data_IF_178481887768
#
_entry.id   IF_178481887768
#
_cell.length_a   1.000
_cell.length_b   1.000
_cell.length_c   1.000
_cell.angle_alpha   90.00
_cell.angle_beta   90.00
_cell.angle_gamma   90.00
#
_symmetry.space_group_name_H-M   'P 1'
#
loop_
_entity.id
_entity.type
_entity.pdbx_description
1 polymer ?
#
# COMPACT_ATOMS: atom_id res chain seq x y z
N UNK A 1 -93.19 2.45 22.01
CA UNK A 1 -93.11 1.30 21.67
C UNK A 1 -92.99 1.07 19.92
N UNK A 2 -91.56 1.84 19.41
CA UNK A 2 -91.37 1.81 17.87
C UNK A 2 -90.32 0.60 17.94
N UNK A 3 -90.45 -0.16 16.42
CA UNK A 3 -89.10 -1.21 16.56
C UNK A 3 -87.90 -0.23 15.46
N UNK A 4 -86.38 -0.56 15.88
CA UNK A 4 -85.32 -0.23 15.23
C UNK A 4 -85.50 -0.63 13.31
N UNK A 5 -84.94 -0.15 13.05
CA UNK A 5 -84.69 0.06 11.71
C UNK A 5 -83.21 -0.21 11.26
N UNK A 6 -83.37 -1.50 10.91
CA UNK A 6 -81.80 -2.24 10.46
C UNK A 6 -81.70 -1.51 9.14
N UNK A 7 -80.57 -0.84 9.01
CA UNK A 7 -79.57 0.23 7.91
C UNK A 7 -78.83 -1.20 7.42
N UNK A 8 -78.72 -1.73 6.00
CA UNK A 8 -78.27 -1.93 4.85
C UNK A 8 -76.72 -1.45 5.06
N UNK A 9 -75.92 -2.25 5.50
CA UNK A 9 -74.46 -1.32 4.76
C UNK A 9 -74.21 -1.73 3.40
N UNK A 10 -73.97 -1.26 2.35
CA UNK A 10 -73.90 -1.10 0.81
C UNK A 10 -72.55 -1.67 1.48
N UNK A 11 -71.94 -2.99 1.02
CA UNK A 11 -70.61 -3.10 0.34
C UNK A 11 -70.13 -2.46 -1.11
N UNK A 12 -69.63 -1.70 -0.92
CA UNK A 12 -68.63 -1.03 -2.16
C UNK A 12 -67.41 -1.62 -2.57
N UNK A 13 -67.51 -2.22 -3.42
CA UNK A 13 -66.99 -3.00 -4.32
C UNK A 13 -65.61 -1.94 -4.86
N UNK A 14 -64.84 -2.14 -4.30
CA UNK A 14 -63.18 -1.50 -4.43
C UNK A 14 -62.58 -1.45 -5.44
N UNK A 15 -62.52 -1.65 -6.80
CA UNK A 15 -61.64 -2.89 -7.84
C UNK A 15 -60.41 -3.29 -7.29
N UNK A 16 -60.27 -4.45 -7.22
CA UNK A 16 -59.10 -5.69 -6.99
C UNK A 16 -58.07 -4.66 -7.93
N UNK A 17 -57.31 -3.97 -7.92
CA UNK A 17 -55.92 -3.76 -8.31
C UNK A 17 -54.84 -4.75 -9.01
N UNK A 18 -54.70 -5.08 -10.34
CA UNK A 18 -53.90 -6.52 -10.36
C UNK A 18 -52.51 -6.15 -9.58
N UNK A 19 -51.99 -6.76 -8.45
CA UNK A 19 -51.01 -6.75 -7.93
C UNK A 19 -49.65 -7.69 -8.95
N UNK A 20 -49.05 -6.73 -10.08
CA UNK A 20 -48.26 -7.14 -10.88
C UNK A 20 -47.21 -7.54 -9.60
N UNK A 21 -47.11 -8.94 -9.65
CA UNK A 21 -46.05 -9.50 -9.06
C UNK A 21 -44.99 -9.33 -10.27
N UNK A 22 -43.92 -8.51 -9.94
CA UNK A 22 -42.67 -8.48 -10.40
C UNK A 22 -41.90 -9.85 -9.91
N UNK A 23 -41.89 -10.29 -10.70
CA UNK A 23 -41.44 -12.05 -10.70
C UNK A 23 -40.27 -11.92 -9.28
N UNK A 24 -39.74 -12.42 -8.58
CA UNK A 24 -38.56 -12.62 -7.88
C UNK A 24 -38.00 -13.54 -8.09
N UNK A 25 -36.48 -12.96 -9.42
CA UNK A 25 -35.86 -13.62 -9.82
C UNK A 25 -34.66 -13.10 -10.53
N UNK A 26 -34.59 -12.16 -9.37
CA UNK A 26 -33.08 -11.18 -9.02
C UNK A 26 -31.93 -12.57 -8.77
N UNK A 27 -31.39 -12.89 -9.42
CA UNK A 27 -30.49 -14.15 -10.12
C UNK A 27 -29.22 -13.58 -9.52
N UNK A 28 -29.14 -15.43 -7.97
CA UNK A 28 -27.54 -15.21 -7.75
C UNK A 28 -26.62 -15.11 -8.78
N UNK A 29 -26.79 -15.16 -9.94
CA UNK A 29 -25.53 -14.96 -11.01
C UNK A 29 -24.84 -13.95 -11.18
N UNK A 30 -25.49 -12.59 -10.95
CA UNK A 30 -24.68 -11.28 -11.03
C UNK A 30 -24.16 -10.97 -10.11
N UNK A 31 -24.26 -11.17 -8.79
CA UNK A 31 -23.27 -11.25 -7.61
C UNK A 31 -22.23 -11.78 -8.04
N UNK A 32 -21.72 -13.20 -8.47
CA UNK A 32 -20.60 -14.13 -8.96
C UNK A 32 -19.38 -12.99 -9.89
N UNK A 33 -20.33 -12.78 -10.97
CA UNK A 33 -19.66 -11.77 -11.43
C UNK A 33 -18.80 -10.41 -10.73
N UNK A 34 -19.86 -10.12 -10.13
CA UNK A 34 -19.09 -8.57 -9.13
C UNK A 34 -18.00 -9.38 -7.80
N UNK A 35 -18.02 -10.30 -7.72
CA UNK A 35 -16.95 -11.18 -6.98
C UNK A 35 -16.06 -11.47 -7.73
N UNK A 36 -16.29 -11.70 -8.52
CA UNK A 36 -15.27 -12.13 -9.61
C UNK A 36 -14.20 -10.74 -9.90
N UNK A 37 -15.50 -9.62 -10.47
CA UNK A 37 -13.90 -8.33 -11.30
C UNK A 37 -13.34 -7.80 -9.71
N UNK A 38 -13.82 -7.84 -8.42
CA UNK A 38 -13.22 -7.22 -6.79
C UNK A 38 -12.20 -8.39 -7.02
N UNK A 39 -12.36 -9.72 -7.22
CA UNK A 39 -10.99 -10.56 -6.81
C UNK A 39 -9.79 -9.98 -7.76
N UNK A 40 -10.24 -10.14 -9.18
CA UNK A 40 -9.21 -9.43 -10.42
C UNK A 40 -8.95 -8.18 -10.14
N UNK A 41 -9.40 -7.57 -9.87
CA UNK A 41 -8.75 -5.95 -9.49
C UNK A 41 -7.70 -6.03 -7.95
N UNK A 42 -8.18 -6.85 -7.12
CA UNK A 42 -7.02 -7.07 -6.01
C UNK A 42 -6.16 -7.85 -6.18
N UNK A 43 -6.29 -8.71 -7.27
CA UNK A 43 -4.89 -9.51 -7.93
C UNK A 43 -3.93 -9.13 -8.58
N UNK A 44 -4.45 -7.49 -9.72
CA UNK A 44 -4.03 -6.71 -10.42
C UNK A 44 -3.11 -5.77 -9.38
N UNK A 45 -3.92 -4.67 -8.54
CA UNK A 45 -2.96 -4.76 -7.42
C UNK A 45 -1.66 -5.22 -6.95
N UNK A 46 -2.09 -6.51 -6.37
CA UNK A 46 -1.20 -7.35 -5.64
C UNK A 46 -0.05 -7.72 -7.05
N UNK A 47 -0.17 -7.99 -7.84
CA UNK A 47 0.55 -8.01 -9.50
C UNK A 47 1.57 -6.47 -8.96
N UNK A 48 0.82 -5.93 -9.47
CA UNK A 48 1.78 -4.39 -9.45
C UNK A 48 2.48 -4.29 -7.95
N UNK A 49 2.45 -4.16 -7.06
CA UNK A 49 2.93 -4.63 -5.86
C UNK A 49 4.36 -5.30 -6.32
N UNK A 50 3.84 -6.67 -6.62
CA UNK A 50 5.22 -7.73 -6.32
C UNK A 50 5.84 -7.35 -7.08
N UNK A 51 5.39 -6.95 -8.74
CA UNK A 51 6.25 -6.08 -9.83
C UNK A 51 7.31 -4.88 -9.10
N UNK A 52 6.78 -4.23 -8.64
CA UNK A 52 7.46 -2.55 -7.88
C UNK A 52 8.73 -3.43 -6.63
N UNK A 53 8.10 -4.04 -5.92
CA UNK A 53 9.09 -4.81 -4.85
C UNK A 53 10.46 -5.50 -5.55
N UNK A 54 10.19 -6.26 -6.65
CA UNK A 54 10.80 -7.26 -7.44
C UNK A 54 12.05 -6.06 -8.23
N UNK A 55 11.19 -4.78 -9.10
CA UNK A 55 11.60 -3.48 -9.33
C UNK A 55 13.16 -3.23 -8.66
N UNK A 56 12.96 -2.96 -7.64
CA UNK A 56 13.57 -2.63 -6.42
C UNK A 56 14.09 -3.81 -5.23
N UNK A 57 14.34 -4.89 -5.62
CA UNK A 57 15.48 -5.36 -5.41
C UNK A 57 16.90 -5.25 -5.40
N UNK A 58 17.25 -4.54 -5.57
CA UNK A 58 18.64 -3.87 -5.81
C UNK A 58 19.08 -2.15 -5.41
N UNK A 59 17.45 -1.67 -5.06
CA UNK A 59 17.85 -0.27 -4.57
C UNK A 59 17.77 -0.39 -3.18
N UNK A 60 18.84 0.66 -3.07
CA UNK A 60 19.14 1.01 -1.33
C UNK A 60 18.24 1.79 -0.66
N UNK A 61 18.05 0.57 0.45
CA UNK A 61 17.15 1.63 1.50
C UNK A 61 15.67 1.25 1.25
N UNK A 62 15.22 0.41 0.19
CA UNK A 62 13.95 0.12 0.10
C UNK A 62 13.39 -1.15 0.35
N UNK A 63 12.07 -0.86 0.92
CA UNK A 63 11.42 -1.22 2.10
C UNK A 63 10.24 -1.72 1.09
N UNK A 64 9.96 -3.95 1.44
CA UNK A 64 9.06 -4.80 1.07
C UNK A 64 7.75 -3.98 1.07
N UNK A 65 6.49 -3.22 0.52
CA UNK A 65 5.12 -3.66 0.96
C UNK A 65 4.55 -4.65 0.00
N UNK A 66 3.28 -4.50 0.78
CA UNK A 66 2.62 -5.67 1.02
C UNK A 66 0.67 -5.57 0.72
N UNK A 67 0.38 -5.57 0.06
CA UNK A 67 -1.54 -5.37 0.19
C UNK A 67 -1.99 -6.67 1.15
N UNK A 68 -2.69 -6.27 2.29
CA UNK A 68 -3.39 -6.92 3.27
C UNK A 68 -4.44 -7.09 2.74
N UNK A 69 -5.39 -7.87 1.96
CA UNK A 69 -6.52 -7.86 2.13
C UNK A 69 -7.52 -8.18 2.82
N UNK A 70 -8.97 -7.46 2.91
CA UNK A 70 -10.02 -8.23 4.11
C UNK A 70 -11.06 -8.56 3.35
N UNK A 71 -11.82 -9.55 3.89
CA UNK A 71 -13.22 -10.04 3.62
C UNK A 71 -14.21 -8.98 3.64
N UNK A 72 -14.95 -8.60 2.82
CA UNK A 72 -16.08 -7.82 3.15
C UNK A 72 -17.42 -8.27 3.01
N UNK A 73 -18.35 -8.75 4.20
CA UNK A 73 -19.09 -9.79 3.74
C UNK A 73 -20.36 -8.69 4.11
N UNK A 74 -21.33 -8.72 2.93
CA UNK A 74 -22.78 -7.93 2.81
C UNK A 74 -23.56 -8.81 2.77
N UNK A 75 -24.20 -8.34 3.45
CA UNK A 75 -26.09 -9.11 3.63
C UNK A 75 -26.34 -8.39 2.37
N UNK A 76 -27.11 -8.77 1.03
CA UNK A 76 -27.87 -8.32 0.04
C UNK A 76 -29.58 -7.86 0.53
N UNK A 77 -29.81 -6.56 0.31
CA UNK A 77 -31.09 -6.25 1.03
C UNK A 77 -32.27 -7.49 0.47
N UNK A 78 -32.70 -8.42 0.78
CA UNK A 78 -33.64 -9.45 0.31
C UNK A 78 -35.04 -9.20 1.45
N UNK A 79 -36.08 -8.95 0.94
CA UNK A 79 -37.17 -8.87 1.28
C UNK A 79 -37.76 -10.31 1.89
N UNK A 80 -37.53 -11.53 1.63
CA UNK A 80 -38.20 -12.46 2.06
C UNK A 80 -37.53 -13.46 2.47
N UNK A 81 -36.29 -14.22 1.51
CA UNK A 81 -35.50 -15.17 1.89
C UNK A 81 -34.39 -15.07 3.03
N UNK A 82 -34.00 -16.44 3.62
CA UNK A 82 -32.34 -16.41 4.68
C UNK A 82 -31.73 -15.64 3.05
N UNK A 83 -30.89 -14.15 3.65
CA UNK A 83 -30.04 -13.87 2.16
C UNK A 83 -28.60 -14.65 2.80
N UNK A 84 -27.88 -15.17 1.37
CA UNK A 84 -27.06 -15.88 1.85
C UNK A 84 -25.77 -14.67 1.56
N UNK A 85 -24.74 -14.30 2.64
CA UNK A 85 -23.61 -13.19 2.76
C UNK A 85 -23.08 -13.29 1.24
N UNK A 86 -22.48 -12.18 0.70
CA UNK A 86 -21.68 -12.43 -0.20
C UNK A 86 -20.32 -11.49 0.20
N UNK A 87 -19.51 -12.16 -0.17
CA UNK A 87 -17.77 -12.19 0.21
C UNK A 87 -17.59 -11.74 -0.83
N UNK A 88 -17.15 -10.29 -0.66
CA UNK A 88 -16.14 -9.51 -1.86
C UNK A 88 -14.89 -9.38 -1.43
N UNK A 89 -13.58 -9.63 -1.69
CA UNK A 89 -12.43 -9.09 -1.50
C UNK A 89 -11.93 -8.25 -1.76
N UNK A 90 -11.51 -7.05 -0.62
CA UNK A 90 -11.10 -5.69 -0.83
C UNK A 90 -9.67 -5.51 -0.38
N UNK A 91 -9.29 -4.45 -1.10
CA UNK A 91 -7.61 -4.56 -1.13
C UNK A 91 -8.30 -3.09 0.40
N UNK A 92 -7.56 -3.41 1.52
CA UNK A 92 -7.62 -2.85 2.94
C UNK A 92 -6.93 -1.70 3.44
N UNK A 93 -5.20 -2.27 3.72
CA UNK A 93 -4.66 -1.65 3.85
C UNK A 93 -3.20 -2.05 2.75
N UNK A 94 -1.89 -0.77 2.78
CA UNK A 94 -0.74 -1.25 2.32
C UNK A 94 -0.06 -1.62 3.55
N UNK A 95 0.67 -2.44 3.48
CA UNK A 95 1.47 -3.03 5.10
C UNK A 95 2.97 -2.79 4.30
N UNK A 96 3.92 -2.32 5.36
CA UNK A 96 4.93 -1.88 4.79
C UNK A 96 5.83 -2.76 5.52
N UNK A 97 7.05 -3.27 5.47
CA UNK A 97 7.79 -4.35 6.32
C UNK A 97 9.39 -3.17 6.77
N UNK A 98 9.54 -2.83 7.51
CA UNK A 98 10.36 -1.65 7.83
C UNK A 98 12.01 -2.98 8.31
N UNK A 99 12.01 -4.25 8.40
CA UNK A 99 13.13 -5.01 8.45
C UNK A 99 13.85 -4.31 7.94
N UNK A 100 15.03 -4.21 8.54
CA UNK A 100 16.68 -4.33 8.36
C UNK A 100 16.94 -4.94 7.03
N UNK A 101 17.23 -4.52 5.43
CA UNK A 101 18.06 -5.20 4.19
C UNK A 101 19.68 -6.00 4.96
N UNK A 102 20.59 -6.29 4.33
CA UNK A 102 21.77 -6.64 4.13
C UNK A 102 22.30 -5.35 3.92
N UNK A 103 23.15 -5.31 5.26
CA UNK A 103 25.01 -4.57 4.88
C UNK A 103 25.74 -4.32 4.09
N UNK A 104 25.98 -3.76 3.01
CA UNK A 104 26.80 -4.01 2.13
C UNK A 104 28.00 -3.06 1.70
N UNK A 105 29.21 -3.48 1.88
CA UNK A 105 29.98 -2.08 1.84
C UNK A 105 30.33 -1.59 0.03
N UNK A 106 30.49 -0.38 -0.02
CA UNK A 106 31.02 0.07 -0.94
C UNK A 106 32.07 0.67 -0.67
N UNK A 107 32.60 0.88 0.39
CA UNK A 107 33.92 2.15 0.80
C UNK A 107 33.85 3.27 0.11
N UNK A 108 32.91 3.81 -0.41
CA UNK A 108 32.66 5.24 -0.68
C UNK A 108 31.77 5.98 0.93
N UNK A 109 33.43 7.13 1.63
CA UNK A 109 32.89 7.36 2.69
C UNK A 109 31.49 8.20 3.01
N UNK A 110 30.52 8.29 1.71
CA UNK A 110 29.56 9.83 1.54
C UNK A 110 28.40 8.46 1.66
N UNK A 111 28.70 6.97 1.61
CA UNK A 111 27.71 5.97 1.57
C UNK A 111 27.94 5.41 3.26
N UNK A 112 26.20 5.35 3.24
CA UNK A 112 25.90 5.19 4.89
C UNK A 112 24.79 4.48 5.07
N UNK A 113 24.93 3.83 6.08
CA UNK A 113 23.97 3.13 6.69
C UNK A 113 23.80 2.77 8.01
N UNK A 114 22.44 2.45 8.52
CA UNK A 114 21.77 2.94 10.12
C UNK A 114 21.85 1.32 10.55
N UNK A 115 23.15 1.09 11.04
CA UNK A 115 22.41 -0.20 12.05
C UNK A 115 21.77 0.14 13.44
N UNK A 116 20.21 -0.69 13.03
CA UNK A 116 19.07 -0.76 14.22
C UNK A 116 17.89 0.12 13.75
N UNK A 117 17.27 0.77 14.62
CA UNK A 117 16.58 1.42 13.98
C UNK A 117 16.97 3.16 13.75
N UNK A 118 15.84 3.84 13.13
CA UNK A 118 16.15 4.90 12.31
C UNK A 118 15.52 5.45 11.07
N UNK A 119 16.15 6.20 10.72
CA UNK A 119 15.95 7.18 9.47
C UNK A 119 16.57 8.06 9.36
N UNK A 120 17.44 8.59 8.43
CA UNK A 120 17.98 9.93 7.98
C UNK A 120 17.01 10.73 7.95
N UNK A 121 17.14 12.19 8.08
CA UNK A 121 16.54 13.27 8.06
C UNK A 121 16.50 13.92 6.98
N UNK A 122 15.78 14.19 5.50
CA UNK A 122 16.01 15.09 4.51
C UNK A 122 15.24 16.46 4.25
N UNK A 123 15.71 16.95 4.04
CA UNK A 123 15.08 18.62 3.85
C UNK A 123 14.79 18.51 1.94
N UNK A 124 13.23 18.19 1.59
CA UNK A 124 12.78 18.42 0.56
C UNK A 124 11.73 19.66 -0.11
N UNK A 125 11.87 20.03 -0.90
CA UNK A 125 10.90 20.93 -1.28
C UNK A 125 9.72 21.05 -0.52
N UNK A 126 8.97 20.02 -0.30
CA UNK A 126 7.75 20.28 0.44
C UNK A 126 7.70 19.97 2.18
N UNK A 127 9.26 20.24 2.55
CA UNK A 127 9.05 20.02 3.80
C UNK A 127 10.23 18.76 4.32
N UNK A 128 10.36 18.71 5.42
CA UNK A 128 11.47 17.32 6.50
C UNK A 128 10.68 15.89 5.65
N UNK A 129 11.35 15.21 5.01
CA UNK A 129 11.44 13.52 4.59
C UNK A 129 12.78 12.66 5.53
N UNK A 130 12.18 11.31 5.14
CA UNK A 130 12.74 10.48 6.11
C UNK A 130 13.43 9.46 5.20
N UNK A 131 14.63 8.98 5.02
CA UNK A 131 14.96 7.76 4.44
C UNK A 131 15.89 6.71 5.02
N UNK A 132 15.98 5.56 4.16
CA UNK A 132 16.88 4.63 4.86
C UNK A 132 17.87 4.45 3.58
N UNK A 133 17.85 5.42 2.57
CA UNK A 133 18.59 5.24 1.50
C UNK A 133 20.14 6.46 2.14
N UNK A 134 21.31 5.45 2.29
CA UNK A 134 21.99 6.29 2.54
C UNK A 134 22.89 6.60 1.30
N UNK A 135 23.06 6.50 0.05
CA UNK A 135 24.05 6.81 -0.78
C UNK A 135 23.76 8.62 -0.86
N UNK A 136 24.62 9.11 -0.38
CA UNK A 136 24.70 10.66 -0.40
C UNK A 136 25.36 10.87 -1.61
N UNK A 137 25.66 12.47 -1.99
CA UNK A 137 26.49 12.74 -2.50
C UNK A 137 26.51 14.50 -2.25
N UNK A 138 27.86 14.99 -2.54
CA UNK A 138 28.06 16.30 -2.62
C UNK A 138 27.85 16.98 -3.25
N UNK A 139 27.00 18.38 -3.54
CA UNK A 139 26.75 19.33 -4.30
C UNK A 139 27.61 19.98 -4.85
N UNK A 140 27.56 21.12 -5.51
CA UNK A 140 28.46 22.27 -5.78
C UNK A 140 28.80 23.20 -4.80
N UNK A 141 27.97 23.20 -3.68
CA UNK A 141 28.05 23.97 -2.53
C UNK A 141 29.11 23.46 -1.23
N UNK A 142 29.13 21.79 -1.22
CA UNK A 142 29.62 21.14 -0.61
C UNK A 142 28.89 20.49 0.10
N UNK A 143 27.47 20.81 -0.19
CA UNK A 143 26.06 20.20 1.13
C UNK A 143 26.13 18.85 0.98
N UNK A 144 25.73 17.87 1.79
CA UNK A 144 25.60 16.25 1.85
C UNK A 144 23.69 16.35 0.80
N UNK A 145 23.71 16.00 0.00
CA UNK A 145 22.56 15.67 -0.45
C UNK A 145 21.97 14.15 -0.99
N UNK A 146 20.89 13.72 -1.20
CA UNK A 146 20.50 12.53 -1.53
C UNK A 146 21.19 12.55 -3.49
N UNK A 147 20.68 10.92 -3.68
CA UNK A 147 20.54 11.27 -5.40
C UNK A 147 19.54 11.76 -5.88
N UNK A 148 18.58 12.50 -5.65
CA UNK A 148 17.58 13.19 -6.00
C UNK A 148 17.60 14.97 -5.60
N UNK A 149 18.67 15.36 -4.63
CA UNK A 149 19.01 16.34 -4.66
C UNK A 149 18.49 17.19 -3.67
N UNK A 150 17.69 16.22 -2.70
CA UNK A 150 17.65 16.81 -1.46
C UNK A 150 18.34 16.77 -0.32
N UNK A 151 18.11 18.00 0.50
CA UNK A 151 19.66 18.16 1.42
C UNK A 151 19.33 17.35 2.64
N UNK A 152 20.29 16.56 3.02
CA UNK A 152 20.28 15.57 3.91
C UNK A 152 20.87 16.76 5.22
N UNK A 153 20.06 16.53 6.32
CA UNK A 153 19.99 17.29 7.76
C UNK A 153 20.87 16.54 8.85
N UNK A 154 21.63 17.64 9.31
CA UNK A 154 21.92 17.27 10.47
C UNK A 154 21.74 17.86 11.95
N UNK A 155 21.81 17.98 13.35
CA UNK A 155 21.33 18.12 14.21
C UNK A 155 21.50 19.97 14.06
N UNK A 156 22.19 20.52 13.93
CA UNK A 156 22.53 22.15 13.45
C UNK A 156 21.79 22.44 11.96
N UNK A 157 21.43 21.95 11.18
CA UNK A 157 20.71 21.84 9.57
C UNK A 157 21.53 21.23 8.69
N UNK A 158 21.49 21.79 7.59
CA UNK A 158 22.01 21.35 6.64
C UNK A 158 23.50 20.56 6.33
N UNK A 159 23.91 19.56 6.47
CA UNK A 159 25.76 19.14 6.29
C UNK A 159 26.01 19.95 5.11
N UNK A 160 27.20 20.37 5.88
CA UNK A 160 28.39 20.66 4.43
C UNK A 160 29.49 20.51 4.81
N UNK A 161 30.34 19.61 3.91
CA UNK A 161 31.92 19.38 3.57
C UNK A 161 32.49 20.22 2.52
N UNK A 162 33.63 20.55 2.77
CA UNK A 162 34.68 21.31 1.82
C UNK A 162 34.91 20.22 1.25
N UNK A 163 35.26 20.18 -0.04
CA UNK A 163 35.59 19.24 -0.74
C UNK A 163 37.04 19.66 -0.94
N UNK A 164 37.22 20.56 -0.64
CA UNK A 164 39.03 21.19 -1.06
C UNK A 164 39.69 20.79 0.28
N UNK A 165 38.97 20.93 1.30
CA UNK A 165 39.52 20.94 2.93
C UNK A 165 40.28 19.75 3.37
N UNK A 166 40.45 18.61 2.20
CA UNK A 166 41.25 17.22 2.37
C UNK A 166 39.91 16.12 2.95
N UNK A 167 40.53 15.04 3.52
CA UNK A 167 39.68 13.96 3.72
C UNK A 167 38.58 14.26 5.28
N UNK A 168 37.78 13.25 5.08
CA UNK A 168 37.26 13.94 5.93
C UNK A 168 36.94 12.42 6.49
N UNK A 169 35.90 12.08 8.18
CA UNK A 169 36.13 11.38 8.76
C UNK A 169 34.20 11.44 9.64
N UNK A 170 33.95 9.97 9.57
CA UNK A 170 32.53 9.91 10.10
C UNK A 170 32.78 8.96 11.12
N UNK A 171 32.30 8.98 12.19
CA UNK A 171 32.06 8.42 13.58
C UNK A 171 30.92 7.56 13.56
N UNK A 172 30.68 6.60 14.18
CA UNK A 172 29.67 5.34 14.49
C UNK A 172 28.08 6.10 15.07
N UNK A 173 28.40 7.41 15.68
CA UNK A 173 27.59 8.27 16.15
C UNK A 173 26.73 9.27 14.73
N UNK A 174 27.61 8.89 14.05
CA UNK A 174 27.20 10.13 12.98
C UNK A 174 27.56 11.20 12.50
N UNK A 175 28.68 11.69 13.56
CA UNK A 175 29.39 12.94 13.64
C UNK A 175 30.58 13.15 12.19
N UNK A 176 30.46 13.90 11.55
CA UNK A 176 31.23 14.32 10.24
C UNK A 176 32.74 15.05 11.01
N UNK A 177 33.82 14.53 11.14
CA UNK A 177 35.01 15.56 11.17
C UNK A 177 35.75 15.81 9.95
N UNK A 178 36.39 16.91 9.68
CA UNK A 178 37.27 16.92 8.59
C UNK A 178 39.07 18.06 8.90
N UNK A 179 39.65 17.49 9.18
CA UNK A 179 40.81 18.05 9.83
C UNK A 179 40.89 18.54 11.07
N UNK A 180 40.15 17.62 12.18
CA UNK A 180 40.56 17.51 13.27
C UNK A 180 39.28 18.20 13.78
N UNK A 181 38.11 19.08 13.09
CA UNK A 181 37.33 19.97 13.39
C UNK A 181 36.09 18.99 12.97
N UNK A 182 35.06 19.12 13.90
CA UNK A 182 33.95 18.79 14.07
C UNK A 182 33.16 19.62 13.20
N UNK A 183 32.07 18.83 12.19
CA UNK A 183 31.25 19.85 11.14
C UNK A 183 30.27 19.87 11.36
N UNK A 184 29.63 18.61 11.97
CA UNK A 184 27.98 18.30 12.31
C UNK A 184 27.57 16.76 12.47
N UNK A 185 26.55 16.50 12.93
CA UNK A 185 26.42 14.96 13.05
C UNK A 185 25.09 14.52 12.58
N UNK A 186 24.82 13.87 11.80
CA UNK A 186 23.37 13.43 11.65
C UNK A 186 22.39 13.17 11.92
N UNK A 187 21.49 13.79 11.61
CA UNK A 187 20.22 14.10 11.92
C UNK A 187 19.45 12.34 11.89
N UNK A 188 19.34 11.88 12.90
CA UNK A 188 18.35 10.39 12.98
C UNK A 188 17.44 10.18 13.90
N UNK A 189 16.34 9.77 13.10
CA UNK A 189 15.06 9.80 13.95
C UNK A 189 14.14 8.24 13.57
N UNK A 190 13.64 8.19 14.71
CA UNK A 190 12.92 6.82 14.80
C UNK A 190 11.30 7.26 15.04
N UNK A 191 10.53 6.20 14.78
CA UNK A 191 9.36 6.24 14.63
C UNK A 191 8.60 4.94 15.72
N UNK A 192 8.23 5.24 16.88
CA UNK A 192 7.03 3.92 17.05
C UNK A 192 6.13 3.46 16.53
N UNK A 193 5.70 3.35 15.47
CA UNK A 193 4.62 3.14 14.42
C UNK A 193 5.11 3.20 12.75
N UNK A 194 6.64 2.70 12.28
CA UNK A 194 6.90 3.02 11.06
C UNK A 194 5.85 3.05 9.90
N UNK A 195 5.01 1.83 10.32
CA UNK A 195 4.21 1.03 9.32
C UNK A 195 3.45 2.46 8.71
N UNK A 196 2.79 3.22 9.93
CA UNK A 196 1.99 4.48 9.53
C UNK A 196 2.82 5.73 8.79
N UNK A 197 3.96 5.79 8.31
CA UNK A 197 4.66 6.70 7.18
C UNK A 197 4.30 6.56 5.83
N UNK A 198 3.74 7.54 5.27
CA UNK A 198 3.27 7.68 4.12
C UNK A 198 4.60 8.03 3.28
N UNK A 199 4.47 7.05 2.15
CA UNK A 199 5.66 7.42 0.87
C UNK A 199 5.16 8.02 -0.03
N UNK A 200 6.33 9.25 -0.27
CA UNK A 200 6.66 10.46 -1.03
C UNK A 200 7.37 9.87 -2.40
N UNK A 201 7.62 9.33 -2.45
CA UNK A 201 8.36 8.34 -3.79
C UNK A 201 9.62 8.52 -3.54
N UNK A 202 11.14 8.03 -4.51
CA UNK A 202 11.84 7.98 -4.37
C UNK A 202 12.75 7.48 -2.70
N UNK A 203 12.62 6.80 -2.24
CA UNK A 203 12.60 5.85 -1.15
C UNK A 203 11.95 7.02 0.36
N UNK A 204 11.50 8.27 0.15
CA UNK A 204 11.75 8.97 0.82
C UNK A 204 10.33 8.77 1.81
N UNK A 205 10.15 9.13 2.99
CA UNK A 205 8.96 8.49 4.02
C UNK A 205 8.27 10.57 4.52
N UNK A 206 7.43 10.51 4.73
CA UNK A 206 6.49 11.49 5.22
C UNK A 206 5.94 11.14 6.85
N UNK A 207 6.07 11.73 7.74
CA UNK A 207 5.48 11.40 8.91
C UNK A 207 4.07 11.95 8.91
N UNK A 208 3.09 11.16 9.22
CA UNK A 208 1.11 11.94 9.30
C UNK A 208 0.86 11.44 10.78
N UNK A 209 0.59 12.43 11.48
CA UNK A 209 0.39 12.58 13.11
C UNK A 209 1.47 11.85 13.98
N UNK A 210 2.21 11.60 13.76
CA UNK A 210 3.41 10.86 14.98
C UNK A 210 4.85 11.72 14.96
N UNK A 211 4.76 12.26 16.08
CA UNK A 211 6.77 13.11 16.35
C UNK A 211 7.84 12.11 16.01
N UNK A 212 8.84 12.74 15.81
CA UNK A 212 9.63 11.62 16.02
C UNK A 212 10.23 11.98 16.89
N UNK A 213 10.76 10.59 17.22
CA UNK A 213 11.72 10.12 18.85
C UNK A 213 13.91 10.32 18.19
N UNK A 214 14.28 10.11 19.30
CA UNK A 214 15.44 9.81 18.89
C UNK A 214 15.90 8.49 19.15
N UNK A 215 16.60 7.78 18.16
CA UNK A 215 16.31 6.38 18.20
C UNK A 215 17.44 5.67 18.97
N UNK A 216 17.20 4.32 19.39
CA UNK A 216 17.43 3.95 20.85
C UNK A 216 18.58 2.27 19.89
N UNK A 217 19.61 2.73 20.85
CA UNK A 217 20.68 1.92 20.27
C UNK A 217 20.79 1.49 18.12
N UNK A 218 21.37 2.78 17.85
CA UNK A 218 21.35 3.09 16.79
C UNK A 218 22.36 3.66 16.09
N UNK A 219 23.77 2.93 15.20
CA UNK A 219 24.79 3.70 14.88
C UNK A 219 24.94 4.01 13.42
N UNK A 220 25.28 4.60 13.01
CA UNK A 220 26.00 4.81 11.27
C UNK A 220 27.21 4.13 11.22
N UNK A 221 26.90 3.12 10.32
CA UNK A 221 28.65 2.64 9.60
C UNK A 221 28.69 3.43 8.16
N UNK A 222 29.66 3.89 7.84
CA UNK A 222 30.03 4.81 6.93
C UNK A 222 31.05 3.71 5.99
N UNK A 223 30.44 4.01 5.04
CA UNK A 223 31.16 3.02 3.53
C UNK A 223 30.27 2.02 3.43
N UNK A 224 29.22 2.04 4.04
CA UNK A 224 28.39 0.85 3.82
C UNK A 224 26.78 1.53 3.24
N UNK A 225 26.27 0.73 2.47
CA UNK A 225 24.38 0.66 2.11
C UNK A 225 24.01 -0.15 2.87
N UNK A 226 22.21 0.25 3.03
CA UNK A 226 21.57 -1.05 3.61
C UNK A 226 20.71 -1.20 2.64
N UNK A 227 20.87 -2.68 1.93
CA UNK A 227 20.49 -3.39 0.37
C UNK A 227 18.35 -3.00 0.86
N UNK A 228 18.00 -3.17 -0.16
CA UNK A 228 16.51 -4.12 -0.28
C UNK A 228 16.30 -5.00 0.65
N UNK A 229 15.39 -5.08 1.23
CA UNK A 229 14.48 -6.26 1.85
C UNK A 229 14.13 -7.36 1.58
N UNK A 230 13.83 -6.90 0.30
CA UNK A 230 13.05 -7.86 -0.95
C UNK A 230 13.50 -9.11 -0.98
N UNK A 231 13.04 -10.12 -0.83
CA UNK A 231 13.52 -11.76 -1.45
C UNK A 231 12.87 -11.55 -2.94
N UNK A 232 13.84 -11.53 -3.96
CA UNK A 232 13.77 -11.74 -5.39
C UNK A 232 12.76 -13.18 -5.23
N UNK A 233 13.13 -13.83 -5.03
CA UNK A 233 12.93 -15.49 -5.08
C UNK A 233 11.48 -15.62 -4.64
N UNK A 234 11.06 -15.07 -3.68
CA UNK A 234 9.69 -15.10 -2.69
C UNK A 234 8.61 -14.36 -3.60
N UNK A 235 9.22 -12.67 -4.48
CA UNK A 235 8.54 -12.38 -5.16
C UNK A 235 8.16 -12.79 -6.19
N UNK A 236 8.94 -13.55 -6.90
CA UNK A 236 8.87 -14.14 -8.20
C UNK A 236 7.52 -15.21 -8.14
N UNK A 237 7.80 -15.89 -7.17
CA UNK A 237 6.96 -17.15 -6.63
C UNK A 237 5.52 -16.42 -6.63
N UNK A 238 5.67 -15.75 -5.70
CA UNK A 238 4.03 -14.90 -5.80
C UNK A 238 3.91 -14.32 -6.74
N UNK A 239 4.66 -13.40 -7.72
CA UNK A 239 3.66 -13.24 -8.97
C UNK A 239 3.68 -14.36 -10.22
N UNK A 240 3.75 -15.42 -9.71
CA UNK A 240 3.90 -16.76 -10.59
C UNK A 240 2.02 -17.27 -10.17
N UNK A 241 1.93 -16.84 -9.38
CA UNK A 241 0.77 -17.80 -7.98
C UNK A 241 -0.46 -16.50 -8.43
N UNK A 242 -0.02 -15.35 -8.27
CA UNK A 242 -1.16 -14.35 -8.64
C UNK A 242 -1.37 -14.24 -10.12
N UNK A 243 -0.77 -14.15 -11.30
CA UNK A 243 -0.42 -14.77 -12.38
C UNK A 243 -1.86 -15.77 -12.91
N UNK A 244 -1.49 -16.62 -12.25
CA UNK A 244 -2.06 -17.68 -12.36
C UNK A 244 -3.57 -17.80 -11.76
N UNK A 245 -3.81 -16.91 -10.23
CA UNK A 245 -5.20 -17.11 -9.87
C UNK A 245 -5.89 -15.76 -10.92
N UNK A 246 -5.39 -14.74 -11.04
CA UNK A 246 -5.82 -13.63 -12.38
C UNK A 246 -6.34 -13.99 -13.43
N UNK A 247 -5.37 -15.35 -13.70
CA UNK A 247 -5.91 -15.89 -15.15
C UNK A 247 -7.43 -17.06 -15.36
N UNK A 248 -7.44 -17.90 -13.95
CA UNK A 248 -8.15 -18.53 -13.51
C UNK A 248 -9.42 -18.08 -13.31
N UNK A 249 -9.73 -16.79 -12.36
CA UNK A 249 -10.66 -15.46 -12.38
C UNK A 249 -11.25 -15.25 -13.72
N UNK A 250 -10.34 -14.80 -14.77
CA UNK A 250 -10.71 -14.04 -15.94
C UNK A 250 -11.10 -15.33 -16.79
N UNK A 251 -11.04 -16.52 -16.72
CA UNK A 251 -11.32 -17.75 -17.36
C UNK A 251 -13.07 -17.84 -16.95
N UNK A 252 -13.11 -18.18 -15.68
CA UNK A 252 -14.74 -18.02 -15.05
C UNK A 252 -15.38 -17.16 -15.01
N UNK A 253 -15.17 -16.06 -15.39
CA UNK A 253 -15.59 -14.36 -15.46
C UNK A 253 -16.04 -15.04 -17.35
N UNK A 254 -15.60 -15.45 -18.04
CA UNK A 254 -15.51 -15.38 -19.58
C UNK A 254 -16.57 -16.74 -19.56
N UNK A 255 -16.78 -18.05 -18.98
CA UNK A 255 -17.41 -19.03 -18.97
C UNK A 255 -18.84 -18.54 -18.29
N UNK A 256 -18.96 -17.83 -17.34
CA UNK A 256 -20.11 -17.30 -17.13
C UNK A 256 -20.96 -16.64 -18.06
N UNK A 257 -19.95 -15.56 -18.23
CA UNK A 257 -20.99 -14.52 -19.91
C UNK A 257 -21.74 -15.87 -20.97
N UNK A 258 -20.37 -16.48 -21.19
CA UNK A 258 -20.78 -17.62 -22.28
C UNK A 258 -22.08 -18.66 -21.77
N UNK A 259 -22.13 -18.59 -20.74
CA UNK A 259 -23.38 -19.66 -20.64
C UNK A 259 -24.86 -18.65 -20.35
N UNK A 260 -24.42 -17.28 -19.74
CA UNK A 260 -25.69 -16.12 -20.03
C UNK A 260 -26.14 -16.37 -21.20
N UNK A 261 -24.93 -15.86 -21.88
CA UNK A 261 -25.75 -15.97 -23.40
C UNK A 261 -26.26 -17.34 -24.70
N UNK A 262 -25.55 -18.10 -24.10
CA UNK A 262 -26.40 -19.62 -24.28
C UNK A 262 -27.74 -19.75 -23.53
N UNK A 263 -27.83 -18.89 -22.49
CA UNK A 263 -29.06 -19.40 -21.96
C UNK A 263 -30.37 -18.36 -22.44
N UNK A 264 -29.61 -17.34 -23.03
CA UNK A 264 -30.70 -15.74 -23.15
C UNK A 264 -31.19 -16.55 -24.94
N UNK A 265 -30.11 -17.31 -25.56
CA UNK A 265 -30.25 -17.74 -27.42
C UNK A 265 -31.23 -18.99 -27.09
N UNK A 266 -31.48 -19.72 -26.35
CA UNK A 266 -32.11 -20.83 -25.54
C UNK A 266 -33.51 -20.56 -25.34
N UNK A 267 -33.62 -19.32 -24.26
CA UNK A 267 -35.08 -18.96 -23.87
C UNK A 267 -35.58 -17.61 -25.64
N UNK A 268 -34.77 -17.34 -26.19
CA UNK A 268 -35.26 -16.38 -27.48
C UNK A 268 -35.68 -17.43 -28.45
N UNK A 269 -35.39 -18.83 -28.78
CA UNK A 269 -35.80 -19.90 -29.47
C UNK A 269 -37.16 -20.72 -29.36
N UNK A 270 -37.39 -20.55 -27.86
CA UNK A 270 -38.73 -21.25 -27.11
C UNK A 270 -40.09 -20.33 -27.27
N UNK A 271 -40.09 -18.88 -27.19
CA UNK A 271 -41.13 -17.84 -27.27
C UNK A 271 -40.94 -17.34 -29.11
#
# INVERSE_FOLDING_TARGET
MWPAQKTRSRDSLAPETPKVRFGDKWRPMDNSLMVGLSAQQVLQQRMDLTANNLANMTTSGFKTERLVMRELSERPAAASDTPQDIAFVDAWMLQRDFSSGPMEQTGNPLDMAIDGEGFFVVQTADGEAYTRDGQFALDSQGRVTTHTGDLVMGDGGPLTIDPNAGPFSISREGSISQNGAMLGTFKTVAFDTPAALEKVGNNLWKATGEAPRAPVNSHVAAGFVEGSNVNAVSELTQMIEISRSYTAVAKMISQSDELRGASIEKLSRVG
#
